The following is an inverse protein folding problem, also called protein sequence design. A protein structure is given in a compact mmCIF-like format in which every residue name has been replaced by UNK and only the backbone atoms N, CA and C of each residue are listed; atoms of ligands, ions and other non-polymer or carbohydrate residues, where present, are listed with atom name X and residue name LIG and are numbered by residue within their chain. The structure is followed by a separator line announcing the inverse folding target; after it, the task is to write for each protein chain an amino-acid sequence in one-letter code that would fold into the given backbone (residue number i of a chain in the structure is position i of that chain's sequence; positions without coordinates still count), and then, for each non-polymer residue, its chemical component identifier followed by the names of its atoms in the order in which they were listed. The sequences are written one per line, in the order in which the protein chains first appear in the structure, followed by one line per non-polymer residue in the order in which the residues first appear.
data_IF_710440371895
#
_entry.id   IF_710440371895
#
_cell.length_a   1.000
_cell.length_b   1.000
_cell.length_c   1.000
_cell.angle_alpha   90.00
_cell.angle_beta   90.00
_cell.angle_gamma   90.00
#
_symmetry.space_group_name_H-M   'P 1'
#
loop_
_entity.id
_entity.type
_entity.pdbx_description
1 polymer ?
#
# COMPACT_ATOMS: atom_id res chain seq x y z
N UNK A 1 8.63 -1.81 -10.32
CA UNK A 1 9.35 -1.03 -11.03
C UNK A 1 10.05 -2.05 -12.07
N UNK A 2 10.99 -3.02 -11.52
CA UNK A 2 11.40 -4.06 -12.59
C UNK A 2 10.85 -4.52 -13.29
N UNK A 3 9.41 -5.24 -13.45
CA UNK A 3 8.38 -6.00 -13.85
C UNK A 3 8.19 -4.94 -15.56
N UNK A 4 8.34 -3.50 -15.54
CA UNK A 4 8.02 -2.60 -16.15
C UNK A 4 9.59 -2.05 -17.10
N UNK A 5 10.22 -1.90 -16.49
CA UNK A 5 11.56 -1.38 -17.20
C UNK A 5 12.89 -2.18 -16.97
N UNK A 6 13.00 -2.38 -18.51
CA UNK A 6 14.41 -3.43 -19.12
C UNK A 6 15.41 -2.75 -18.75
N UNK A 7 16.40 -3.20 -17.67
CA UNK A 7 17.59 -2.72 -17.15
C UNK A 7 19.26 -2.95 -18.11
N UNK A 8 18.31 -3.96 -18.75
CA UNK A 8 19.95 -4.06 -19.76
C UNK A 8 19.74 -3.48 -21.22
N UNK A 9 18.38 -3.31 -21.48
CA UNK A 9 18.03 -2.05 -22.64
C UNK A 9 18.39 -0.85 -22.46
N UNK A 10 18.61 -0.09 -21.30
CA UNK A 10 18.75 0.90 -20.72
C UNK A 10 20.39 1.02 -20.88
N UNK A 11 21.31 0.15 -21.30
CA UNK A 11 22.73 0.23 -21.59
C UNK A 11 23.02 0.69 -22.44
N UNK A 12 21.89 0.61 -24.11
CA UNK A 12 22.01 0.85 -25.55
C UNK A 12 21.59 2.53 -25.44
N UNK A 13 20.84 2.98 -24.73
CA UNK A 13 19.94 4.62 -24.16
C UNK A 13 21.07 5.30 -24.76
N UNK A 14 20.72 6.24 -25.82
CA UNK A 14 21.49 7.68 -26.05
C UNK A 14 20.75 8.78 -25.08
N UNK A 15 21.88 9.36 -24.02
CA UNK A 15 22.41 9.71 -22.93
C UNK A 15 21.39 11.21 -23.27
N UNK A 16 21.68 11.49 -24.21
CA UNK A 16 21.47 12.86 -24.49
C UNK A 16 19.53 13.32 -25.06
N UNK A 17 19.25 12.26 -25.74
CA UNK A 17 17.68 11.50 -25.70
C UNK A 17 17.06 11.54 -24.33
N UNK A 18 17.38 10.56 -23.09
CA UNK A 18 16.73 10.34 -22.11
C UNK A 18 16.88 11.99 -21.61
N UNK A 19 18.15 12.66 -21.66
CA UNK A 19 17.66 13.40 -20.92
C UNK A 19 16.38 14.68 -21.26
N UNK A 20 16.55 14.63 -22.40
CA UNK A 20 15.74 15.15 -23.77
C UNK A 20 13.94 14.62 -23.05
N UNK A 21 13.58 13.63 -23.05
CA UNK A 21 12.64 13.28 -22.45
C UNK A 21 12.50 13.65 -20.84
N UNK A 22 13.23 13.41 -19.93
CA UNK A 22 13.27 13.27 -18.45
C UNK A 22 12.79 14.95 -18.62
N UNK A 23 13.67 15.95 -19.18
CA UNK A 23 13.02 17.53 -19.51
C UNK A 23 11.84 17.70 -20.31
N UNK A 24 11.20 17.07 -20.81
CA UNK A 24 9.66 17.31 -21.78
C UNK A 24 9.05 16.63 -20.38
N UNK A 25 8.79 15.95 -19.22
CA UNK A 25 8.07 15.44 -18.45
C UNK A 25 8.27 16.46 -16.98
N UNK A 26 9.12 16.51 -16.89
CA UNK A 26 9.70 17.32 -15.49
C UNK A 26 10.77 18.06 -15.46
N UNK A 27 10.84 18.98 -14.29
CA UNK A 27 11.73 20.00 -13.73
C UNK A 27 12.50 19.89 -13.09
N UNK A 28 12.52 18.30 -12.83
CA UNK A 28 13.67 17.86 -11.74
C UNK A 28 14.83 17.80 -12.66
N UNK A 29 15.78 18.31 -11.58
CA UNK A 29 16.95 19.44 -11.63
C UNK A 29 17.92 18.51 -12.69
N UNK A 30 18.06 16.94 -11.80
CA UNK A 30 19.53 16.33 -12.11
C UNK A 30 18.79 15.56 -13.55
N UNK A 31 18.94 16.26 -14.59
CA UNK A 31 18.05 15.87 -15.98
C UNK A 31 19.50 15.79 -17.31
N UNK A 32 20.52 16.11 -16.69
CA UNK A 32 21.73 16.67 -18.03
C UNK A 32 22.08 15.43 -18.45
N UNK A 33 22.72 15.45 -19.48
CA UNK A 33 23.42 14.58 -20.97
C UNK A 33 24.47 13.81 -19.74
N UNK A 34 24.93 14.08 -19.51
CA UNK A 34 25.73 13.96 -18.63
C UNK A 34 25.81 13.22 -17.25
N UNK A 35 24.65 13.41 -16.47
CA UNK A 35 24.42 12.30 -15.64
C UNK A 35 23.82 11.15 -15.55
N UNK A 36 23.23 11.00 -17.03
CA UNK A 36 22.97 9.93 -17.61
C UNK A 36 23.91 9.24 -17.67
N UNK A 37 24.44 9.41 -18.69
CA UNK A 37 25.95 9.04 -19.02
C UNK A 37 26.48 8.34 -17.88
N UNK A 38 27.00 9.09 -17.27
CA UNK A 38 27.73 8.83 -15.97
C UNK A 38 27.15 7.18 -15.24
N UNK A 39 25.38 7.62 -15.11
CA UNK A 39 24.50 6.39 -14.41
C UNK A 39 24.46 4.88 -15.38
N UNK A 40 24.55 5.51 -17.01
CA UNK A 40 25.04 4.46 -18.17
C UNK A 40 26.07 3.59 -18.05
N UNK A 41 27.26 4.08 -17.41
CA UNK A 41 28.25 3.69 -17.37
C UNK A 41 28.96 2.69 -16.35
N UNK A 42 27.67 3.52 -15.32
CA UNK A 42 27.83 2.43 -13.92
C UNK A 42 26.89 0.93 -13.74
N UNK A 43 26.37 1.19 -14.66
CA UNK A 43 25.38 -0.08 -14.87
C UNK A 43 26.22 -0.81 -15.56
N UNK A 44 26.57 0.05 -16.95
CA UNK A 44 27.51 -1.08 -17.76
C UNK A 44 28.42 -1.65 -17.23
N UNK A 45 29.36 -1.02 -16.08
CA UNK A 45 30.49 -1.34 -15.39
C UNK A 45 29.68 -2.72 -14.69
N UNK A 46 28.78 -2.70 -13.90
CA UNK A 46 27.96 -3.46 -13.10
C UNK A 46 27.68 -4.88 -13.76
N UNK A 47 27.42 -5.02 -14.68
CA UNK A 47 26.05 -6.02 -16.02
C UNK A 47 27.98 -6.69 -16.46
N UNK A 48 29.06 -6.12 -16.87
CA UNK A 48 30.24 -6.49 -17.81
C UNK A 48 31.12 -7.25 -16.39
N UNK A 49 30.73 -6.65 -14.98
CA UNK A 49 31.01 -7.68 -14.23
C UNK A 49 30.80 -8.85 -13.83
N UNK A 50 29.16 -9.51 -14.49
CA UNK A 50 28.78 -10.46 -14.22
C UNK A 50 28.39 -11.09 -13.09
N UNK A 51 28.35 -10.46 -12.00
CA UNK A 51 27.81 -10.28 -10.83
C UNK A 51 26.30 -9.45 -10.41
N UNK A 52 25.49 -9.64 -11.40
CA UNK A 52 24.14 -8.80 -11.69
C UNK A 52 23.26 -8.75 -10.02
N UNK A 53 23.64 -9.74 -9.12
CA UNK A 53 23.24 -9.34 -7.93
C UNK A 53 21.44 -9.19 -7.94
N UNK A 54 20.80 -8.40 -7.70
CA UNK A 54 19.29 -8.35 -7.46
C UNK A 54 18.69 -8.24 -8.95
N UNK A 55 19.29 -7.95 -10.11
CA UNK A 55 19.25 -7.83 -11.76
C UNK A 55 19.38 -9.72 -12.43
N UNK A 56 20.12 -10.58 -11.43
CA UNK A 56 20.60 -11.90 -11.72
C UNK A 56 19.37 -12.19 -12.50
N UNK A 57 18.06 -13.14 -12.11
CA UNK A 57 16.83 -13.66 -11.98
C UNK A 57 15.82 -12.91 -13.12
N UNK A 58 16.30 -11.91 -13.22
CA UNK A 58 14.88 -11.12 -14.47
C UNK A 58 14.76 -11.32 -15.63
N UNK A 59 13.65 -11.01 -16.15
CA UNK A 59 12.94 -11.19 -17.46
C UNK A 59 13.96 -10.34 -18.59
N UNK A 60 14.71 -9.92 -18.62
CA UNK A 60 15.46 -9.02 -19.70
C UNK A 60 15.25 -9.10 -21.19
N UNK A 61 15.16 -8.42 -21.45
CA UNK A 61 14.96 -8.95 -23.24
C UNK A 61 13.24 -9.34 -23.63
N UNK A 62 12.71 -9.89 -22.74
CA UNK A 62 11.52 -10.36 -22.47
C UNK A 62 10.33 -9.63 -23.82
N UNK A 63 9.64 -9.77 -24.91
CA UNK A 63 8.76 -9.00 -25.53
C UNK A 63 7.81 -8.41 -24.75
N UNK A 64 7.41 -8.58 -23.36
CA UNK A 64 6.33 -8.33 -22.44
C UNK A 64 7.08 -6.66 -22.14
N UNK A 65 8.30 -6.19 -22.44
CA UNK A 65 8.70 -4.65 -22.35
C UNK A 65 8.31 -4.32 -23.07
N UNK A 66 7.96 -2.82 -22.86
CA UNK A 66 7.74 -1.93 -24.23
C UNK A 66 8.56 -0.31 -24.20
N UNK A 67 9.13 -0.33 -22.78
CA UNK A 67 9.81 0.66 -23.12
C UNK A 67 11.09 0.73 -23.94
N UNK A 68 11.37 1.71 -24.91
CA UNK A 68 12.54 2.57 -25.53
C UNK A 68 13.99 2.50 -24.27
N UNK A 69 14.81 2.35 -24.99
CA UNK A 69 16.30 2.35 -24.23
C UNK A 69 16.52 3.46 -23.48
N UNK A 70 16.03 5.02 -23.91
CA UNK A 70 16.09 6.22 -23.37
C UNK A 70 14.91 6.15 -21.66
N UNK A 71 13.45 5.74 -21.74
CA UNK A 71 12.75 5.81 -21.06
C UNK A 71 13.38 4.42 -19.50
N UNK A 72 13.88 3.62 -20.18
CA UNK A 72 14.35 2.33 -19.59
C UNK A 72 15.42 3.46 -18.75
N UNK A 73 16.04 3.99 -19.26
CA UNK A 73 17.82 4.54 -18.61
C UNK A 73 17.19 5.64 -17.86
N UNK A 74 16.17 6.33 -18.09
CA UNK A 74 15.28 7.55 -16.80
C UNK A 74 14.75 6.72 -15.84
N UNK A 75 14.00 6.07 -16.12
CA UNK A 75 13.12 4.74 -14.78
C UNK A 75 14.65 4.53 -14.13
N UNK A 76 15.69 3.90 -14.48
CA UNK A 76 16.50 3.22 -13.83
C UNK A 76 17.09 4.31 -12.84
N UNK A 77 17.65 5.28 -13.71
CA UNK A 77 17.93 6.66 -12.85
C UNK A 77 17.60 6.85 -11.41
N UNK A 78 16.20 7.16 -11.95
CA UNK A 78 15.74 7.30 -10.78
C UNK A 78 14.95 6.05 -9.88
N UNK A 79 14.93 5.06 -10.15
CA UNK A 79 15.33 4.14 -9.44
C UNK A 79 16.12 4.05 -8.47
N UNK A 80 17.34 4.68 -9.29
CA UNK A 80 18.52 4.58 -7.67
C UNK A 80 18.43 5.93 -6.75
N UNK A 81 17.94 6.87 -7.38
CA UNK A 81 17.47 8.03 -6.86
C UNK A 81 16.64 8.01 -5.83
N UNK A 82 15.40 7.46 -5.96
CA UNK A 82 14.38 7.00 -4.96
C UNK A 82 15.39 5.81 -3.91
N UNK A 83 15.98 4.97 -3.87
CA UNK A 83 16.60 4.42 -3.35
C UNK A 83 17.04 4.99 -2.24
N UNK A 84 18.14 6.05 -2.44
CA UNK A 84 18.81 7.10 -2.03
C UNK A 84 17.83 7.68 -1.25
N UNK A 85 16.83 8.48 -1.57
CA UNK A 85 15.82 9.36 -1.15
C UNK A 85 15.12 8.61 -0.41
N UNK A 86 14.71 7.62 -0.04
CA UNK A 86 13.62 7.27 0.64
C UNK A 86 14.38 6.97 2.27
N UNK A 87 15.21 6.68 2.20
CA UNK A 87 16.03 6.71 4.06
C UNK A 87 15.84 8.40 4.98
N UNK A 88 15.87 9.43 4.11
CA UNK A 88 15.13 10.82 4.59
C UNK A 88 13.85 10.78 4.66
N UNK A 89 12.95 10.30 3.45
CA UNK A 89 11.53 10.47 4.42
C UNK A 89 11.26 9.94 5.98
N UNK A 90 12.10 8.30 6.26
CA UNK A 90 11.91 7.77 7.62
C UNK A 90 12.47 8.67 8.30
N UNK A 91 13.23 9.55 8.65
CA UNK A 91 13.95 10.50 8.85
C UNK A 91 12.55 11.14 10.01
N UNK A 92 11.31 11.41 9.64
CA UNK A 92 10.09 12.12 10.24
C UNK A 92 10.09 10.99 11.52
N UNK A 93 10.06 9.77 11.34
CA UNK A 93 9.58 8.48 11.79
C UNK A 93 10.62 8.55 13.10
N UNK A 94 11.95 9.02 13.07
CA UNK A 94 13.15 9.09 13.87
C UNK A 94 12.94 9.83 14.64
N UNK A 95 12.18 11.10 14.28
CA UNK A 95 12.17 12.37 14.89
C UNK A 95 11.16 12.16 16.07
N UNK A 96 9.74 11.62 15.83
CA UNK A 96 8.70 11.30 16.80
C UNK A 96 8.47 10.10 17.57
N UNK A 97 9.05 8.89 17.01
CA UNK A 97 9.12 7.74 17.19
C UNK A 97 10.69 6.95 17.74
N UNK A 98 11.71 7.92 17.16
CA UNK A 98 12.96 7.29 17.48
C UNK A 98 13.38 6.08 16.82
N UNK A 99 13.05 5.79 16.14
CA UNK A 99 13.61 4.86 14.95
C UNK A 99 12.61 4.83 13.70
N UNK A 100 13.06 4.23 12.65
CA UNK A 100 13.15 3.37 11.71
C UNK A 100 13.83 2.48 11.31
N UNK A 101 13.55 0.89 11.02
CA UNK A 101 11.97 0.04 11.00
C UNK A 101 11.34 0.55 12.95
N UNK A 102 9.96 0.00 12.83
CA UNK A 102 9.66 0.03 14.04
C UNK A 102 10.06 1.28 14.96
N UNK A 103 9.26 2.61 14.65
CA UNK A 103 9.35 3.77 15.45
C UNK A 103 7.93 3.21 16.76
N UNK A 104 8.51 4.10 18.29
CA UNK A 104 7.62 3.99 19.00
C UNK A 104 6.46 4.69 19.38
N UNK A 105 5.53 4.01 19.83
CA UNK A 105 3.97 4.38 20.43
C UNK A 105 3.53 4.42 21.67
N UNK A 106 2.42 5.18 22.03
CA UNK A 106 2.23 5.25 23.22
C UNK A 106 0.64 5.16 23.01
N UNK A 107 0.11 3.97 24.42
CA UNK A 107 -1.42 4.47 24.61
C UNK A 107 -2.28 5.47 25.08
N UNK A 108 -2.82 6.32 24.62
CA UNK A 108 -3.07 7.82 25.11
C UNK A 108 -2.64 9.63 24.01
N UNK A 109 -1.46 8.44 22.99
CA UNK A 109 -0.99 10.03 22.46
C UNK A 109 0.46 9.22 21.85
N UNK A 110 1.52 10.12 21.87
CA UNK A 110 2.78 9.79 21.54
C UNK A 110 3.57 10.21 22.47
N UNK A 111 4.83 9.57 22.58
CA UNK A 111 6.01 9.24 23.77
C UNK A 111 6.89 11.03 23.38
N UNK A 112 6.56 11.84 22.15
CA UNK A 112 7.81 12.73 22.07
C UNK A 112 7.39 13.68 22.67
N UNK A 113 7.47 14.13 23.61
CA UNK A 113 7.44 15.81 24.17
C UNK A 113 7.60 16.95 23.32
N UNK A 114 6.96 17.55 23.34
CA UNK A 114 7.46 18.78 22.29
C UNK A 114 7.46 20.34 23.56
N UNK A 115 8.65 20.92 23.27
CA UNK A 115 9.18 21.84 23.89
C UNK A 115 9.94 22.77 23.19
N UNK A 116 9.66 24.15 22.64
CA UNK A 116 9.93 24.92 21.60
C UNK A 116 10.89 26.00 22.49
N UNK A 117 10.25 26.44 23.57
CA UNK A 117 10.47 27.84 23.78
C UNK A 117 10.54 27.96 25.56
N UNK A 118 10.92 26.67 26.01
CA UNK A 118 11.42 27.07 27.66
C UNK A 118 12.47 25.79 27.62
N UNK A 119 12.92 26.41 28.96
CA UNK A 119 14.13 25.63 29.29
C UNK A 119 13.87 24.51 29.30
N UNK A 120 15.03 23.35 28.91
CA UNK A 120 15.55 22.06 28.78
C UNK A 120 14.76 21.01 27.14
N UNK A 121 14.36 22.30 26.15
CA UNK A 121 14.13 21.99 25.13
C UNK A 121 14.73 20.81 23.95
N UNK A 122 16.25 21.08 24.53
CA UNK A 122 17.61 20.19 24.12
C UNK A 122 17.08 19.03 24.20
N UNK A 123 16.06 18.78 25.60
CA UNK A 123 15.80 16.92 26.00
C UNK A 123 14.06 16.31 24.71
N UNK A 124 13.57 17.17 24.12
CA UNK A 124 12.59 17.22 23.48
C UNK A 124 12.72 17.80 22.29
N UNK A 125 11.77 17.34 21.50
CA UNK A 125 10.78 17.87 20.20
C UNK A 125 10.68 19.43 19.84
N UNK A 126 12.19 20.13 19.96
CA UNK A 126 12.41 21.67 19.63
C UNK A 126 12.44 21.77 17.93
N UNK A 127 12.64 23.25 17.95
CA UNK A 127 12.13 24.09 16.68
C UNK A 127 13.32 23.60 15.53
N UNK A 128 14.76 23.24 15.91
CA UNK A 128 15.12 22.40 14.93
C UNK A 128 14.43 21.09 14.74
N UNK A 129 14.15 20.26 15.28
CA UNK A 129 13.54 19.07 14.57
C UNK A 129 12.53 19.00 14.10
N UNK A 130 11.71 20.38 14.46
CA UNK A 130 10.43 20.78 13.68
C UNK A 130 11.08 21.31 11.81
N UNK A 131 12.13 22.41 12.01
CA UNK A 131 12.61 22.76 11.13
C UNK A 131 13.38 21.40 10.16
N UNK A 132 13.69 20.19 10.62
CA UNK A 132 14.13 19.26 9.51
C UNK A 132 13.09 18.47 9.34
N UNK A 133 11.61 18.10 10.28
CA UNK A 133 10.78 17.45 9.52
C UNK A 133 10.36 18.20 8.46
N UNK A 134 10.06 19.41 8.00
CA UNK A 134 9.49 20.68 7.52
C UNK A 134 10.33 20.63 6.30
N UNK A 135 11.70 20.31 6.01
CA UNK A 135 12.33 20.32 5.18
C UNK A 135 12.57 18.83 4.19
N UNK A 136 12.21 17.91 5.23
CA UNK A 136 11.74 16.48 4.73
C UNK A 136 10.54 16.06 3.79
N UNK A 137 9.21 16.88 4.66
CA UNK A 137 7.95 16.99 3.80
C UNK A 137 8.38 17.73 2.58
N UNK A 138 9.02 18.95 2.78
CA UNK A 138 9.01 19.54 0.75
C UNK A 138 9.72 18.72 0.39
N UNK A 139 11.01 18.08 0.27
CA UNK A 139 11.65 17.35 -0.34
C UNK A 139 10.93 15.99 -0.74
N UNK A 140 10.28 15.57 0.11
CA UNK A 140 9.36 14.02 -0.38
C UNK A 140 8.16 14.95 -1.53
N UNK A 141 7.44 16.18 -1.21
CA UNK A 141 6.34 16.46 -2.20
C UNK A 141 6.87 16.60 -3.84
N UNK A 142 8.78 17.26 -3.54
CA UNK A 142 9.40 17.71 -4.56
C UNK A 142 9.76 16.45 -5.47
N UNK A 143 9.88 15.65 -5.03
CA UNK A 143 10.72 14.25 -5.40
C UNK A 143 9.37 13.51 -5.68
N UNK A 144 8.18 13.34 -5.41
CA UNK A 144 7.17 12.69 -6.02
C UNK A 144 6.72 13.32 -7.30
N UNK A 145 6.38 14.41 -6.71
CA UNK A 145 5.56 15.09 -7.69
C UNK A 145 6.45 15.39 -9.13
N UNK A 146 7.70 15.61 -9.17
CA UNK A 146 8.65 15.49 -10.29
C UNK A 146 9.30 14.47 -10.35
N UNK A 147 9.35 13.45 -9.98
CA UNK A 147 9.68 11.83 -10.39
C UNK A 147 9.27 10.95 -10.56
N UNK A 148 8.21 11.04 -9.23
CA UNK A 148 7.49 9.52 -9.19
C UNK A 148 6.14 9.47 -10.19
N UNK A 149 5.50 10.84 -10.09
CA UNK A 149 4.33 11.24 -10.78
C UNK A 149 4.49 11.20 -12.33
N UNK A 150 5.43 11.92 -12.71
CA UNK A 150 6.33 11.95 -14.17
C UNK A 150 6.67 10.77 -15.04
N UNK A 151 7.51 9.48 -13.64
CA UNK A 151 7.75 8.30 -14.43
C UNK A 151 6.50 7.77 -14.32
N UNK A 152 5.52 7.60 -13.49
CA UNK A 152 4.25 6.86 -13.89
C UNK A 152 3.61 7.21 -15.22
N UNK A 153 3.39 8.53 -15.48
CA UNK A 153 2.54 8.66 -16.43
C UNK A 153 3.48 7.79 -17.76
N UNK A 154 5.00 8.53 -17.78
CA UNK A 154 5.67 8.30 -18.70
C UNK A 154 5.70 6.88 -19.01
N UNK A 155 6.05 6.21 -18.01
CA UNK A 155 5.84 4.13 -18.15
C UNK A 155 4.04 3.74 -18.77
N UNK A 156 3.21 4.70 -18.06
CA UNK A 156 1.94 3.95 -18.50
C UNK A 156 1.70 4.44 -20.15
N UNK A 157 2.20 5.27 -20.42
CA UNK A 157 1.75 5.46 -21.75
C UNK A 157 2.36 4.38 -22.96
N UNK A 158 3.27 3.89 -22.74
CA UNK A 158 3.87 2.29 -23.42
C UNK A 158 2.78 1.21 -23.01
N UNK A 159 2.55 1.62 -22.11
CA UNK A 159 1.62 0.21 -21.53
C UNK A 159 0.37 0.43 -21.53
N UNK A 160 -0.31 1.32 -22.13
CA UNK A 160 -1.83 1.32 -22.47
C UNK A 160 -2.71 0.26 -22.94
N UNK A 161 -2.26 -0.74 -23.40
CA UNK A 161 -3.08 -1.86 -23.58
C UNK A 161 -2.93 -2.54 -22.55
N UNK A 162 -2.64 -2.51 -20.99
CA UNK A 162 -2.59 -3.68 -20.33
C UNK A 162 -3.73 -3.09 -19.46
N UNK A 163 -4.86 -3.62 -19.87
CA UNK A 163 -6.25 -3.67 -19.34
C UNK A 163 -6.43 -4.70 -18.75
N UNK A 164 -5.51 -5.68 -18.36
CA UNK A 164 -5.76 -6.96 -17.43
C UNK A 164 -5.63 -6.91 -16.19
N UNK A 165 -5.36 -7.46 -15.44
CA UNK A 165 -5.24 -7.62 -13.99
C UNK A 165 -6.58 -7.01 -13.12
N UNK A 166 -7.77 -6.89 -13.89
CA UNK A 166 -8.83 -6.14 -13.16
C UNK A 166 -9.44 -7.01 -11.72
N UNK A 167 -9.93 -8.06 -12.17
CA UNK A 167 -10.28 -9.13 -11.03
C UNK A 167 -11.41 -8.47 -10.26
N UNK A 168 -11.31 -8.12 -9.05
CA UNK A 168 -12.57 -7.71 -8.32
C UNK A 168 -12.22 -6.08 -8.23
N UNK A 169 -11.21 -5.60 -8.67
CA UNK A 169 -11.31 -3.81 -8.79
C UNK A 169 -12.43 -3.28 -9.57
N UNK A 170 -13.16 -2.50 -9.47
CA UNK A 170 -14.33 -2.00 -10.15
C UNK A 170 -15.74 -2.91 -9.73
N UNK A 171 -15.24 -4.14 -9.28
CA UNK A 171 -16.36 -5.21 -9.02
C UNK A 171 -16.65 -4.25 -7.11
N UNK A 172 -15.98 -5.13 -6.10
CA UNK A 172 -15.87 -5.30 -5.07
C UNK A 172 -14.55 -4.53 -4.04
N UNK A 173 -15.02 -3.53 -3.72
CA UNK A 173 -13.73 -2.85 -3.02
C UNK A 173 -13.99 -2.71 -1.40
N UNK A 174 -13.12 -2.39 -0.59
CA UNK A 174 -13.37 -1.93 0.71
C UNK A 174 -12.22 -0.72 1.36
N UNK A 175 -12.59 -0.06 1.91
CA UNK A 175 -12.14 0.86 2.46
C UNK A 175 -12.67 1.05 3.90
N UNK A 176 -11.71 1.32 4.88
CA UNK A 176 -12.28 1.50 6.32
C UNK A 176 -11.81 3.13 6.43
N UNK A 177 -11.27 3.79 5.72
CA UNK A 177 -10.77 4.93 5.89
C UNK A 177 -9.62 5.61 7.05
N UNK A 178 -9.11 6.68 6.67
CA UNK A 178 -8.25 7.33 7.97
C UNK A 178 -7.92 8.52 7.84
N UNK A 179 -6.83 8.80 8.69
CA UNK A 179 -6.84 10.28 8.89
C UNK A 179 -7.35 11.05 9.29
N UNK A 180 -7.89 11.11 10.55
CA UNK A 180 -9.06 11.50 10.95
C UNK A 180 -8.53 13.31 11.29
N UNK A 181 -9.34 13.70 10.82
CA UNK A 181 -8.61 15.79 10.63
C UNK A 181 -9.40 16.44 11.94
N UNK A 182 -10.13 16.14 12.56
CA UNK A 182 -10.66 16.59 14.25
C UNK A 182 -10.07 15.01 15.34
N UNK A 183 -9.18 15.14 15.95
CA UNK A 183 -8.63 14.36 17.22
C UNK A 183 -10.05 13.33 17.70
N UNK A 184 -9.76 12.19 17.52
CA UNK A 184 -10.82 11.05 18.22
C UNK A 184 -12.42 11.17 17.41
N UNK A 185 -12.50 11.65 16.62
CA UNK A 185 -14.02 11.80 15.66
C UNK A 185 -13.23 11.05 14.47
N UNK A 186 -13.90 9.31 14.46
CA UNK A 186 -13.54 8.44 13.34
C UNK A 186 -15.07 8.48 12.83
N UNK A 187 -15.95 9.27 12.66
CA UNK A 187 -17.20 9.56 11.53
C UNK A 187 -16.06 9.53 10.23
N UNK A 188 -17.09 8.88 9.11
CA UNK A 188 -16.47 9.49 7.78
C UNK A 188 -16.68 11.16 7.19
N UNK A 189 -17.31 11.36 7.51
CA UNK A 189 -16.84 13.07 7.10
C UNK A 189 -16.18 13.42 7.59
N UNK A 190 -15.45 13.06 8.86
CA UNK A 190 -13.89 13.84 9.33
C UNK A 190 -12.79 13.07 8.85
N UNK A 191 -12.88 11.60 7.96
CA UNK A 191 -11.50 11.37 7.68
C UNK A 191 -11.20 12.27 6.54
N UNK A 192 -9.84 12.43 6.42
CA UNK A 192 -8.63 12.75 5.30
C UNK A 192 -9.08 11.65 4.13
N UNK A 193 -9.49 10.72 4.40
CA UNK A 193 -9.47 9.49 2.86
C UNK A 193 -11.08 8.47 3.71
N UNK A 194 -11.53 8.43 2.82
CA UNK A 194 -12.73 7.74 3.10
C UNK A 194 -13.37 6.38 2.83
N UNK A 195 -14.11 6.03 4.09
CA UNK A 195 -14.80 4.68 4.28
C UNK A 195 -15.61 4.32 3.10
N UNK A 196 -15.72 2.94 3.07
CA UNK A 196 -16.93 3.12 2.45
C UNK A 196 -16.84 1.23 1.74
N UNK A 197 -18.22 0.60 0.95
CA UNK A 197 -17.85 -0.09 0.33
C UNK A 197 -18.11 -0.53 -0.94
N UNK A 198 -17.98 -0.84 -2.09
CA UNK A 198 -18.75 -0.98 -3.27
C UNK A 198 -18.91 -2.50 -3.91
N UNK A 199 -19.78 -2.71 -4.35
CA UNK A 199 -20.43 -4.19 -4.63
C UNK A 199 -21.83 -4.00 -6.14
N UNK A 200 -20.95 -5.35 -6.51
CA UNK A 200 -20.84 -5.69 -7.78
C UNK A 200 -20.77 -4.46 -8.91
N UNK A 201 -19.88 -3.69 -8.83
CA UNK A 201 -19.43 -2.50 -9.63
C UNK A 201 -20.46 -1.53 -9.82
N UNK A 202 -21.61 -1.74 -8.60
CA UNK A 202 -22.19 -0.09 -8.40
C UNK A 202 -21.07 0.76 -7.72
N UNK A 203 -21.02 1.82 -8.65
CA UNK A 203 -20.33 3.17 -8.40
C UNK A 203 -20.75 3.93 -7.72
N UNK A 204 -22.44 4.11 -7.98
CA UNK A 204 -23.81 4.97 -7.75
C UNK A 204 -23.86 5.42 -6.18
N UNK A 205 -23.36 4.36 -5.58
CA UNK A 205 -23.78 3.15 -4.33
C UNK A 205 -22.50 3.09 -3.68
N UNK A 206 -22.14 3.94 -2.52
CA UNK A 206 -21.10 3.59 -1.73
C UNK A 206 -22.01 3.39 -0.51
N UNK A 207 -21.32 1.86 0.52
CA UNK A 207 -21.99 1.69 1.34
C UNK A 207 -21.25 1.75 2.65
N UNK A 208 -21.68 2.13 3.52
CA UNK A 208 -21.03 2.47 4.62
C UNK A 208 -20.67 0.73 5.56
N UNK A 209 -19.42 1.24 6.01
CA UNK A 209 -18.56 0.15 6.80
C UNK A 209 -18.78 0.45 8.44
N UNK A 210 -19.18 -0.38 8.95
CA UNK A 210 -19.12 -0.73 10.28
C UNK A 210 -17.98 -1.93 10.68
N UNK A 211 -16.65 -1.41 11.34
CA UNK A 211 -15.87 -3.00 11.71
C UNK A 211 -16.30 -3.37 12.80
N UNK A 212 -17.58 -3.18 13.46
CA UNK A 212 -18.01 -3.38 14.92
C UNK A 212 -19.13 -4.74 14.66
N UNK A 213 -19.85 -4.14 13.01
CA UNK A 213 -21.14 -5.15 13.31
C UNK A 213 -20.81 -6.90 12.89
N UNK A 214 -21.07 -7.75 13.39
CA UNK A 214 -20.94 -9.10 13.14
C UNK A 214 -21.30 -9.59 11.87
N UNK A 215 -21.89 -8.81 11.33
CA UNK A 215 -22.83 -9.64 10.02
C UNK A 215 -21.68 -8.62 8.92
N UNK A 216 -21.08 -7.74 9.23
CA UNK A 216 -20.12 -7.56 7.98
C UNK A 216 -18.72 -8.08 8.18
N UNK A 217 -17.79 -8.38 8.75
CA UNK A 217 -16.58 -8.52 8.72
C UNK A 217 -16.35 -9.66 9.46
N UNK A 218 -16.31 -11.21 8.06
CA UNK A 218 -15.98 -11.99 9.24
C UNK A 218 -14.63 -13.25 8.09
N UNK A 219 -13.67 -13.97 8.55
CA UNK A 219 -13.05 -14.50 8.38
C UNK A 219 -13.66 -15.88 8.65
N UNK A 220 -13.04 -16.75 7.04
CA UNK A 220 -13.79 -18.15 7.08
C UNK A 220 -12.49 -18.90 6.69
N UNK A 221 -12.11 -20.14 6.82
CA UNK A 221 -11.40 -21.03 7.07
C UNK A 221 -11.68 -22.28 6.28
N UNK A 222 -12.16 -22.53 5.88
CA UNK A 222 -12.78 -23.64 4.52
C UNK A 222 -11.53 -24.22 3.79
N UNK A 223 -10.41 -23.38 3.15
CA UNK A 223 -9.18 -23.02 2.28
C UNK A 223 -7.96 -22.95 3.16
N UNK A 224 -8.17 -22.70 4.18
CA UNK A 224 -7.11 -21.90 5.16
C UNK A 224 -6.50 -23.16 6.20
N UNK A 225 -5.39 -23.03 6.57
CA UNK A 225 -4.76 -24.23 7.50
C UNK A 225 -4.35 -23.59 9.11
N UNK A 226 -6.34 -23.29 9.33
CA UNK A 226 -6.81 -23.06 10.79
C UNK A 226 -7.59 -24.36 10.91
N UNK A 227 -7.92 -24.32 12.15
CA UNK A 227 -8.84 -25.10 13.17
C UNK A 227 -10.00 -24.01 13.86
N UNK A 228 -11.20 -24.15 13.42
CA UNK A 228 -12.30 -23.36 14.32
C UNK A 228 -13.04 -24.34 15.29
N UNK A 229 -13.64 -24.04 16.31
CA UNK A 229 -14.17 -25.02 17.24
C UNK A 229 -15.70 -25.27 15.96
N UNK A 230 -16.08 -23.84 15.87
CA UNK A 230 -17.25 -24.24 14.52
C UNK A 230 -16.56 -23.93 13.11
N UNK A 231 -16.45 -24.68 12.87
CA UNK A 231 -15.36 -24.51 11.02
C UNK A 231 -16.54 -24.54 10.14
N UNK A 232 -18.10 -24.34 10.46
CA UNK A 232 -19.24 -23.66 9.12
C UNK A 232 -19.27 -22.41 8.91
N UNK A 233 -19.19 -21.89 9.52
CA UNK A 233 -19.53 -20.27 9.04
C UNK A 233 -17.92 -19.47 9.48
N UNK A 234 -18.35 -18.11 8.71
CA UNK A 234 -16.92 -16.76 9.12
C UNK A 234 -17.29 -16.44 10.38
N UNK A 235 -16.06 -16.23 10.87
CA UNK A 235 -16.26 -15.29 12.72
C UNK A 235 -15.68 -14.00 12.54
N UNK A 236 -16.43 -13.15 13.22
CA UNK A 236 -15.87 -12.02 13.22
C UNK A 236 -14.64 -12.05 13.86
N UNK A 237 -14.15 -11.17 14.08
CA UNK A 237 -12.34 -10.75 14.40
C UNK A 237 -12.58 -11.25 15.80
N UNK A 238 -13.78 -10.43 16.74
CA UNK A 238 -14.22 -10.59 18.22
C UNK A 238 -14.11 -11.82 19.21
N UNK A 239 -14.77 -12.54 17.63
CA UNK A 239 -14.94 -13.97 18.38
C UNK A 239 -14.14 -14.79 17.35
N UNK A 240 -12.88 -14.34 16.43
CA UNK A 240 -11.99 -14.91 15.57
C UNK A 240 -11.28 -16.22 16.65
N UNK A 241 -10.43 -17.31 16.00
CA UNK A 241 -10.16 -18.00 16.48
C UNK A 241 -8.82 -18.39 15.62
N UNK A 242 -7.66 -18.53 16.52
CA UNK A 242 -6.20 -18.77 15.21
C UNK A 242 -5.76 -20.36 15.91
N UNK A 243 -6.05 -21.60 15.64
CA UNK A 243 -5.33 -22.53 15.76
C UNK A 243 -4.91 -23.18 14.64
N UNK A 244 -3.70 -23.00 14.63
CA UNK A 244 -2.95 -23.68 13.52
C UNK A 244 -3.29 -24.99 12.84
N UNK A 245 -3.40 -25.07 11.46
CA UNK A 245 -3.74 -26.55 11.49
C UNK A 245 -3.02 -27.10 10.09
N UNK A 246 -1.96 -27.51 10.06
CA UNK A 246 -1.56 -27.82 8.62
C UNK A 246 -1.61 -28.97 8.32
N UNK A 247 -2.70 -29.23 7.02
CA UNK A 247 -3.60 -30.37 6.19
C UNK A 247 -3.29 -30.57 4.99
N UNK A 248 -3.11 -30.76 4.40
CA UNK A 248 -2.86 -31.04 3.07
C UNK A 248 -4.10 -32.25 2.00
N UNK A 249 -4.75 -31.03 0.61
CA UNK A 249 -5.59 -31.98 0.87
C UNK A 249 -5.26 -33.14 0.21
N UNK A 250 -6.07 -34.03 -0.49
CA UNK A 250 -6.02 -35.32 -1.27
C UNK A 250 -5.05 -35.56 -2.40
N UNK A 251 -5.51 -34.79 -3.20
CA UNK A 251 -4.46 -34.65 -4.87
C UNK A 251 -3.27 -33.52 -4.79
N UNK A 252 -2.72 -34.06 -3.29
CA UNK A 252 -1.98 -32.79 -3.47
C UNK A 252 -0.46 -33.59 -4.32
N UNK A 253 0.31 -33.38 -5.35
CA UNK A 253 1.33 -33.78 -5.34
C UNK A 253 2.48 -33.43 -5.15
N UNK A 254 3.70 -34.46 -4.96
CA UNK A 254 4.68 -34.29 -4.02
C UNK A 254 4.35 -34.45 -2.35
N UNK A 255 5.20 -34.14 -1.81
CA UNK A 255 5.33 -34.43 -0.29
C UNK A 255 5.12 -33.21 0.43
N UNK A 256 4.28 -33.61 1.96
CA UNK A 256 4.31 -32.38 2.93
C UNK A 256 5.45 -31.75 3.45
N UNK A 257 6.83 -32.09 2.78
CA UNK A 257 7.89 -30.69 2.78
C UNK A 257 8.51 -30.73 1.30
N UNK A 258 8.13 -31.21 0.42
CA UNK A 258 8.21 -31.04 -0.90
C UNK A 258 6.91 -30.78 -2.08
N UNK A 259 6.05 -29.44 -1.93
CA UNK A 259 4.93 -29.76 -2.47
C UNK A 259 5.32 -29.28 -3.97
N UNK A 260 4.70 -29.72 -5.14
CA UNK A 260 5.22 -29.69 -6.05
C UNK A 260 4.11 -28.91 -6.88
N UNK A 261 2.65 -29.52 -6.80
CA UNK A 261 1.23 -28.77 -6.92
C UNK A 261 0.96 -28.92 -5.59
N UNK A 262 -0.47 -27.56 -5.10
CA UNK A 262 -1.51 -27.60 -4.82
C UNK A 262 -2.43 -28.03 -5.04
N UNK A 263 -3.34 -28.55 -3.64
CA UNK A 263 -4.58 -29.24 -3.90
C UNK A 263 -5.87 -27.74 -3.62
N UNK A 264 -6.13 -27.13 -4.77
CA UNK A 264 -7.06 -26.15 -4.54
C UNK A 264 -8.54 -26.87 -3.80
N UNK A 265 -8.76 -27.73 -4.00
CA UNK A 265 -10.09 -28.42 -3.71
C UNK A 265 -9.86 -28.77 -1.81
N UNK A 266 -8.53 -28.72 -1.47
CA UNK A 266 -8.65 -28.61 0.02
C UNK A 266 -8.31 -27.62 0.42
N UNK A 267 -7.37 -27.63 1.29
CA UNK A 267 -6.74 -26.48 2.32
C UNK A 267 -5.48 -25.90 1.51
N UNK A 268 -4.94 -25.01 1.20
CA UNK A 268 -4.09 -24.50 0.84
C UNK A 268 -3.37 -23.52 0.79
N UNK A 269 -3.74 -22.40 2.22
CA UNK A 269 -2.76 -21.04 2.53
C UNK A 269 -2.91 -21.14 3.56
N UNK A 270 -2.08 -20.47 4.42
CA UNK A 270 -1.79 -19.91 5.68
C UNK A 270 -2.65 -18.24 6.11
N UNK A 271 -3.05 -18.11 4.91
CA UNK A 271 -3.81 -16.78 4.67
C UNK A 271 -5.68 -17.35 5.13
N UNK A 272 -5.94 -16.50 6.16
CA UNK A 272 -7.77 -16.51 6.11
C UNK A 272 -8.29 -16.00 5.43
N UNK A 273 -9.70 -16.25 4.64
CA UNK A 273 -10.47 -15.67 4.01
C UNK A 273 -11.65 -14.81 4.77
N UNK A 274 -11.36 -13.39 4.57
CA UNK A 274 -11.93 -12.58 5.34
C UNK A 274 -12.95 -12.10 4.03
N UNK A 275 -14.40 -11.73 4.65
CA UNK A 275 -14.98 -11.33 3.29
C UNK A 275 -16.25 -10.06 4.19
N UNK A 276 -16.55 -9.38 3.35
CA UNK A 276 -17.45 -8.26 3.79
C UNK A 276 -18.71 -8.79 3.40
N UNK A 277 -19.38 -8.38 3.94
CA UNK A 277 -21.03 -9.56 3.81
C UNK A 277 -21.11 -10.51 3.12
N UNK A 278 -19.91 -11.33 2.92
CA UNK A 278 -19.97 -12.32 2.45
C UNK A 278 -19.55 -12.26 0.77
N UNK A 279 -19.03 -11.10 1.11
CA UNK A 279 -18.36 -10.94 -0.26
C UNK A 279 -17.22 -10.90 -0.07
N UNK A 280 -16.51 -11.48 -1.33
CA UNK A 280 -14.79 -11.30 -1.53
C UNK A 280 -14.73 -9.81 -2.25
N UNK A 281 -13.26 -9.05 -1.43
CA UNK A 281 -13.24 -7.55 -1.29
C UNK A 281 -11.50 -7.50 -1.89
N UNK A 282 -11.84 -6.53 -3.10
CA UNK A 282 -10.31 -6.20 -2.99
C UNK A 282 -10.36 -5.17 -1.86
N UNK A 283 -8.79 -4.45 -1.65
CA UNK A 283 -8.43 -3.41 -0.81
C UNK A 283 -7.11 -2.83 -1.27
N UNK A 284 -7.08 -1.72 -0.81
CA UNK A 284 -5.01 -0.67 -1.20
C UNK A 284 -5.95 0.49 -2.09
N UNK A 285 -5.17 1.10 -2.34
CA UNK A 285 -4.69 2.11 -3.30
C UNK A 285 -5.90 2.50 -4.33
N UNK A 286 -6.29 1.35 -4.74
CA UNK A 286 -7.36 1.12 -5.99
C UNK A 286 -8.43 1.82 -5.08
N UNK A 287 -8.82 0.58 -4.20
CA UNK A 287 -10.27 0.76 -3.93
C UNK A 287 -10.17 1.85 -3.00
N UNK A 288 -9.46 2.42 -2.40
CA UNK A 288 -9.62 4.30 -1.60
C UNK A 288 -9.84 5.13 -2.98
N UNK A 289 -9.06 4.84 -3.38
CA UNK A 289 -9.36 6.10 -4.97
C UNK A 289 -10.64 5.83 -5.64
N UNK A 290 -11.00 4.44 -5.78
CA UNK A 290 -12.13 4.67 -6.29
C UNK A 290 -13.37 4.55 -5.56
N UNK A 291 -13.51 4.18 -3.85
CA UNK A 291 -14.23 5.17 -3.23
C UNK A 291 -14.63 6.61 -3.26
N UNK A 292 -13.33 7.02 -3.37
CA UNK A 292 -13.32 8.57 -3.07
C UNK A 292 -13.87 8.83 -3.93
N UNK A 293 -13.39 8.67 -5.48
CA UNK A 293 -13.98 9.24 -6.43
C UNK A 293 -15.74 9.18 -6.84
N UNK A 294 -16.26 7.88 -6.19
CA UNK A 294 -17.33 7.51 -6.36
C UNK A 294 -18.09 8.21 -5.55
N UNK A 295 -17.70 8.64 -3.64
CA UNK A 295 -18.22 9.72 -2.69
C UNK A 295 -18.31 11.39 -2.91
N UNK A 296 -17.14 11.23 -4.57
CA UNK A 296 -17.32 12.46 -4.97
C UNK A 296 -16.40 13.68 -4.50
N UNK A 297 -14.79 12.78 -3.49
CA UNK A 297 -14.13 14.04 -3.10
C UNK A 297 -13.04 14.18 -3.89
N UNK A 298 -13.49 15.62 -4.31
CA UNK A 298 -12.52 16.33 -5.04
C UNK A 298 -11.00 16.07 -5.16
N UNK A 299 -10.49 16.29 -4.28
CA UNK A 299 -9.01 16.43 -4.15
C UNK A 299 -8.46 14.94 -4.61
N UNK A 300 -9.45 13.57 -4.42
CA UNK A 300 -9.23 12.68 -5.31
C UNK A 300 -9.46 12.41 -6.79
N UNK A 301 -10.67 13.38 -6.92
CA UNK A 301 -11.49 13.14 -8.64
C UNK A 301 -10.42 13.82 -9.07
N UNK A 302 -9.97 15.08 -8.81
CA UNK A 302 -8.81 16.34 -9.34
C UNK A 302 -7.84 14.97 -10.13
N UNK A 303 -6.98 14.13 -9.15
CA UNK A 303 -6.01 13.85 -9.46
C UNK A 303 -6.17 12.58 -10.23
N UNK A 304 -7.39 11.74 -9.96
CA UNK A 304 -8.11 10.40 -11.24
C UNK A 304 -8.03 11.28 -12.49
N UNK A 305 -8.93 12.20 -12.74
CA UNK A 305 -9.38 12.85 -13.90
C UNK A 305 -8.32 13.94 -14.71
N UNK A 306 -7.26 14.36 -14.15
CA UNK A 306 -5.62 14.25 -14.40
C UNK A 306 -5.25 13.53 -14.82
N UNK A 307 -4.62 12.43 -14.54
CA UNK A 307 -3.95 11.40 -14.77
C UNK A 307 -5.11 10.74 -15.88
N UNK A 308 -6.15 10.22 -16.17
CA UNK A 308 -7.21 9.74 -17.27
C UNK A 308 -6.89 10.88 -18.27
N UNK A 309 -7.14 11.83 -18.22
CA UNK A 309 -6.99 12.95 -19.40
C UNK A 309 -5.59 13.08 -20.15
N UNK A 310 -4.69 13.52 -19.20
CA UNK A 310 -3.14 13.23 -19.50
C UNK A 310 -2.96 11.80 -20.28
N UNK A 311 -3.31 10.80 -20.18
CA UNK A 311 -3.34 9.37 -20.86
C UNK A 311 -4.00 9.00 -22.15
N UNK A 312 -5.39 10.02 -22.17
CA UNK A 312 -6.07 9.68 -22.82
C UNK A 312 -6.99 8.38 -22.63
N UNK A 313 -7.55 8.02 -21.56
CA UNK A 313 -7.82 6.87 -20.90
C UNK A 313 -8.97 6.74 -19.55
N UNK A 314 -10.31 6.05 -20.44
CA UNK A 314 -11.31 6.24 -19.56
C UNK A 314 -11.27 5.96 -18.30
N UNK A 315 -12.27 6.23 -17.52
CA UNK A 315 -12.49 5.81 -16.21
C UNK A 315 -12.10 4.12 -15.96
N UNK A 316 -12.70 3.35 -16.71
CA UNK A 316 -12.56 1.70 -16.57
C UNK A 316 -11.33 1.52 -16.35
N UNK A 317 -10.26 1.91 -16.99
CA UNK A 317 -8.78 2.08 -17.30
C UNK A 317 -8.03 1.51 -15.96
N UNK A 318 -8.89 2.15 -14.71
CA UNK A 318 -7.99 1.98 -13.24
C UNK A 318 -8.37 0.83 -12.89
N UNK A 319 -9.54 0.01 -13.55
CA UNK A 319 -9.75 -1.33 -13.20
C UNK A 319 -8.68 -2.22 -13.41
N UNK A 320 -7.44 -2.24 -13.28
CA UNK A 320 -6.26 -2.86 -14.17
C UNK A 320 -5.18 -2.78 -13.13
N UNK A 321 -4.31 -3.93 -13.69
CA UNK A 321 -3.28 -3.61 -12.60
C UNK A 321 -1.95 -2.52 -13.40
N UNK A 322 -2.17 -1.76 -13.94
CA UNK A 322 -1.97 -0.32 -14.49
C UNK A 322 -2.61 1.10 -13.86
N UNK A 323 -4.34 0.60 -13.43
CA UNK A 323 -5.02 1.53 -12.73
C UNK A 323 -4.36 1.35 -10.96
N UNK A 324 -4.15 0.10 -10.22
CA UNK A 324 -3.40 0.08 -9.17
C UNK A 324 -2.17 0.38 -9.33
N UNK A 325 -1.47 0.19 -10.21
CA UNK A 325 -0.43 1.19 -10.34
C UNK A 325 -0.27 2.88 -10.37
N UNK A 326 -1.15 3.00 -10.87
CA UNK A 326 -1.28 4.55 -11.07
C UNK A 326 -2.00 5.08 -9.56
N UNK A 327 -2.80 4.67 -8.79
CA UNK A 327 -4.03 4.78 -7.63
C UNK A 327 -2.58 4.72 -6.61
N UNK A 328 -1.35 4.09 -6.63
CA UNK A 328 -0.66 4.44 -5.76
C UNK A 328 0.22 5.48 -5.56
N UNK A 329 1.32 5.72 -6.80
CA UNK A 329 1.54 6.73 -7.41
C UNK A 329 0.65 8.31 -6.68
N UNK A 330 -0.43 8.51 -7.56
CA UNK A 330 -1.76 9.27 -6.35
C UNK A 330 -1.92 9.20 -5.13
N UNK A 331 -1.52 8.35 -4.52
CA UNK A 331 -2.20 8.12 -2.91
C UNK A 331 -0.11 8.69 -2.50
N UNK A 332 0.49 8.29 -3.10
CA UNK A 332 1.89 9.19 -2.75
C UNK A 332 1.78 10.29 -2.60
N UNK A 333 1.48 10.96 -3.63
CA UNK A 333 1.29 12.17 -4.15
C UNK A 333 0.57 12.87 -3.08
N UNK A 334 -0.45 12.03 -3.01
CA UNK A 334 -1.72 12.65 -1.99
C UNK A 334 -1.08 12.53 -0.83
N UNK A 335 -0.55 11.40 0.27
CA UNK A 335 -0.03 11.53 1.29
C UNK A 335 0.96 12.24 1.57
N UNK A 336 1.90 12.60 0.44
CA UNK A 336 3.50 14.01 0.97
C UNK A 336 2.66 15.20 1.04
N UNK A 337 1.18 15.71 0.37
CA UNK A 337 0.91 16.85 0.34
C UNK A 337 -0.60 17.09 1.65
N UNK A 338 -0.99 15.54 2.08
CA UNK A 338 -1.42 15.89 3.15
C UNK A 338 -0.94 16.08 4.30
N UNK A 339 0.59 15.32 4.60
CA UNK A 339 1.83 15.24 5.53
C UNK A 339 2.36 16.94 6.19
N UNK A 340 2.05 17.88 4.72
CA UNK A 340 2.32 19.19 4.80
C UNK A 340 0.82 19.62 5.69
N UNK A 341 -0.14 19.01 5.16
CA UNK A 341 -1.50 19.82 5.90
C UNK A 341 -1.24 19.42 7.56
N UNK A 342 -0.85 18.42 7.96
CA UNK A 342 -0.84 17.69 9.19
C UNK A 342 -0.39 18.60 10.18
N UNK A 343 1.10 18.79 9.57
CA UNK A 343 3.08 19.31 10.19
C UNK A 343 2.13 20.84 10.50
N UNK A 344 1.36 21.85 9.31
CA UNK A 344 1.09 23.09 9.77
C UNK A 344 0.14 23.13 10.91
N UNK A 345 -1.10 21.97 10.73
CA UNK A 345 -1.82 21.98 11.49
C UNK A 345 -1.32 22.11 13.20
N UNK A 346 -0.52 21.04 12.68
CA UNK A 346 0.52 20.98 14.58
C UNK A 346 1.37 22.32 14.69
N UNK A 347 1.68 22.72 13.72
CA UNK A 347 2.43 24.01 14.38
C UNK A 347 1.62 24.98 14.51
N UNK A 348 0.13 25.03 14.29
CA UNK A 348 -0.77 25.73 14.88
C UNK A 348 -0.94 26.01 16.37
N UNK A 349 -1.40 24.74 16.34
CA UNK A 349 -1.58 24.29 17.81
C UNK A 349 -0.02 24.43 18.65
N UNK A 350 0.75 24.37 17.81
CA UNK A 350 1.81 25.00 19.11
C UNK A 350 2.62 26.49 19.10
N UNK A 351 2.08 26.89 18.12
CA UNK A 351 2.08 28.82 18.21
C UNK A 351 0.52 29.31 18.90
N UNK A 352 -0.38 28.42 19.04
CA UNK A 352 -1.00 29.05 20.21
C UNK A 352 -1.27 28.57 21.66
N UNK A 353 -0.03 27.57 22.09
CA UNK A 353 0.21 27.20 22.95
C UNK A 353 0.16 25.78 23.37
N UNK A 354 -0.52 25.05 22.78
CA UNK A 354 -0.81 23.65 22.87
C UNK A 354 0.38 22.79 22.85
N UNK A 355 1.19 22.10 23.31
CA UNK A 355 1.99 21.48 23.21
C UNK A 355 1.94 19.73 24.22
N UNK A 356 0.33 19.51 24.10
CA UNK A 356 0.00 18.55 24.39
C UNK A 356 0.31 16.83 23.56
N UNK A 357 1.24 15.81 24.44
CA UNK A 357 1.27 15.07 23.33
C UNK A 357 0.68 13.71 23.74
N UNK A 358 0.26 13.34 24.89
CA UNK A 358 -0.57 12.16 25.62
C UNK A 358 -1.70 12.85 26.56
N UNK A 359 -2.38 11.80 26.69
CA UNK A 359 -3.63 11.41 27.28
C UNK A 359 -3.48 10.37 28.83
N UNK A 360 -3.04 10.90 29.74
CA UNK A 360 -2.64 9.75 30.87
C UNK A 360 -3.71 9.81 31.91
N UNK A 361 -5.07 9.73 31.71
CA UNK A 361 -5.90 9.78 33.06
C UNK A 361 -6.21 8.07 32.81
N UNK A 362 -6.32 7.13 31.73
CA UNK A 362 -6.54 5.83 31.73
C UNK A 362 -5.23 5.07 31.77
N UNK A 363 -3.57 5.65 31.85
CA UNK A 363 -2.88 5.23 31.68
C UNK A 363 -2.46 3.78 32.95
N UNK A 364 -3.03 3.88 34.21
CA UNK A 364 -3.02 2.48 35.07
C UNK A 364 -3.75 1.54 35.07
N UNK A 365 -3.91 0.57 34.55
CA UNK A 365 -4.71 -0.35 34.69
C UNK A 365 -6.08 -1.06 35.47
N UNK A 366 -5.69 -0.29 37.02
CA UNK A 366 -6.65 0.11 37.45
C UNK A 366 -7.72 0.92 37.47
N UNK A 367 -7.72 1.68 36.37
CA UNK A 367 -8.70 2.50 36.04
C UNK A 367 -9.45 2.23 34.66
N UNK A 368 -9.49 0.90 34.17
CA UNK A 368 -9.62 0.29 32.93
C UNK A 368 -11.25 -0.59 33.76
N UNK A 369 -11.90 -0.01 32.40
CA UNK A 369 -13.31 -1.40 32.85
C UNK A 369 -12.32 -2.83 32.76
N UNK A 370 -13.69 -3.29 33.52
CA UNK A 370 -12.85 -4.70 33.75
C UNK A 370 -12.95 -5.85 32.29
N UNK A 371 -14.12 -5.77 31.52
CA UNK A 371 -14.61 -6.83 30.97
C UNK A 371 -14.97 -5.30 29.56
N UNK A 372 -14.15 -5.28 28.42
CA UNK A 372 -14.09 -4.06 27.69
C UNK A 372 -13.22 -4.58 25.95
N UNK A 373 -14.43 -4.40 24.78
CA UNK A 373 -14.43 -4.64 23.54
C UNK A 373 -13.50 -3.73 22.92
N UNK A 374 -12.61 -3.34 21.84
CA UNK A 374 -11.81 -2.30 21.22
C UNK A 374 -11.92 -2.75 19.57
N UNK A 375 -12.09 -1.67 18.82
CA UNK A 375 -11.28 -2.20 17.35
C UNK A 375 -10.60 -0.49 17.01
N UNK A 376 -9.30 -0.54 16.69
CA UNK A 376 -8.41 0.29 15.94
C UNK A 376 -8.65 -0.23 14.47
N UNK A 377 -8.94 1.00 13.83
CA UNK A 377 -8.54 0.41 11.82
C UNK A 377 -7.51 2.24 11.83
N UNK A 378 -7.29 1.30 10.64
CA UNK A 378 -6.60 2.59 9.77
C UNK A 378 -6.40 1.88 8.44
N UNK A 379 -5.81 2.70 7.21
CA UNK A 379 -5.55 2.75 5.70
C UNK A 379 -4.09 2.34 5.59
N UNK A 380 -3.79 1.11 6.05
CA UNK A 380 -2.31 0.50 5.60
C UNK A 380 -1.99 1.36 4.36
N UNK A 381 -1.21 0.98 3.94
CA UNK A 381 -0.21 1.37 2.59
C UNK A 381 -0.93 0.40 1.15
N UNK A 382 -1.19 -0.73 2.34
CA UNK A 382 -2.06 -1.68 1.13
C UNK A 382 -3.06 -2.36 1.39
N UNK A 383 -4.18 -1.45 1.96
CA UNK A 383 -5.37 -1.31 2.26
C UNK A 383 -5.94 -1.54 3.69
N UNK A 384 -7.07 -1.77 4.02
CA UNK A 384 -7.81 -1.45 5.16
C UNK A 384 -7.16 -2.91 5.99
N UNK A 385 -6.85 -2.43 6.86
CA UNK A 385 -6.33 -2.64 8.53
C UNK A 385 -6.74 -2.78 9.95
N UNK A 386 -7.74 -4.00 10.20
CA UNK A 386 -8.12 -4.13 11.71
C UNK A 386 -7.54 -4.53 13.02
N UNK A 387 -7.54 -4.08 13.98
CA UNK A 387 -7.11 -4.67 15.43
C UNK A 387 -8.38 -4.53 16.28
N UNK A 388 -8.61 -5.89 16.18
CA UNK A 388 -10.00 -6.22 17.43
C UNK A 388 -9.21 -6.59 18.22
N UNK A 389 -9.61 -6.51 19.91
CA UNK A 389 -9.12 -6.62 21.19
C UNK A 389 -10.28 -6.55 21.85
N UNK A 390 -9.91 -7.49 22.92
CA UNK A 390 -11.09 -7.91 23.69
C UNK A 390 -9.96 -7.82 25.30
N UNK A 391 -10.37 -6.98 26.92
CA UNK A 391 -9.49 -6.57 27.32
C UNK A 391 -10.30 -7.40 28.53
N UNK A 392 -9.76 -7.93 29.21
CA UNK A 392 -10.53 -8.68 30.55
C UNK A 392 -9.42 -8.97 31.33
N UNK A 393 -9.74 -7.96 32.70
CA UNK A 393 -9.37 -8.23 33.98
C UNK A 393 -7.69 -7.60 34.03
N UNK A 394 -7.64 -6.33 33.23
CA UNK A 394 -6.19 -5.92 32.98
C UNK A 394 -5.86 -6.27 32.04
N UNK A 395 -5.97 -7.60 31.21
CA UNK A 395 -4.97 -8.43 30.33
C UNK A 395 -5.65 -8.45 28.98
N UNK A 396 -5.31 -9.14 27.69
CA UNK A 396 -5.48 -9.39 26.76
C UNK A 396 -6.60 -10.36 26.50
N UNK A 397 -7.90 -11.11 26.29
CA UNK A 397 -8.33 -11.83 26.46
C UNK A 397 -8.24 -12.62 24.91
N UNK A 398 -8.64 -11.93 23.77
CA UNK A 398 -8.34 -11.92 22.62
C UNK A 398 -7.59 -11.20 21.97
N UNK A 399 -6.97 -11.02 20.68
CA UNK A 399 -6.83 -10.03 19.79
C UNK A 399 -6.40 -10.55 18.27
N UNK A 400 -7.23 -9.77 17.79
CA UNK A 400 -7.09 -10.26 16.03
C UNK A 400 -7.16 -9.49 15.54
N UNK A 401 -6.45 -10.07 14.02
CA UNK A 401 -6.12 -8.68 12.81
C UNK A 401 -6.28 -9.20 11.79
N UNK A 402 -7.05 -8.23 10.82
CA UNK A 402 -7.35 -8.84 9.68
C UNK A 402 -6.60 -7.70 8.75
N UNK A 403 -5.62 -8.18 8.00
CA UNK A 403 -4.70 -6.96 7.64
C UNK A 403 -4.50 -6.97 5.90
N UNK A 404 -4.37 -6.74 5.63
CA UNK A 404 -4.59 -6.09 3.66
C UNK A 404 -4.29 -6.97 2.93
N UNK A 405 -3.12 -7.47 3.06
CA UNK A 405 -2.91 -8.58 2.41
C UNK A 405 -4.01 -10.07 2.33
N UNK A 406 -4.41 -9.80 3.54
CA UNK A 406 -5.07 -11.24 4.46
C UNK A 406 -6.28 -11.23 3.18
N UNK A 407 -6.57 -9.93 2.99
CA UNK A 407 -7.92 -9.39 2.09
C UNK A 407 -7.75 -9.80 0.71
N UNK A 408 -6.44 -9.44 -0.07
CA UNK A 408 -6.39 -9.46 -0.79
C UNK A 408 -5.37 -10.75 -1.83
N UNK A 409 -4.81 -11.80 -1.22
CA UNK A 409 -4.42 -13.02 -1.04
C UNK A 409 -4.94 -13.54 -0.39
N UNK A 410 -6.24 -13.68 -0.03
CA UNK A 410 -7.59 -14.77 0.20
C UNK A 410 -7.45 -15.61 -0.53
N UNK A 411 -7.42 -16.53 0.05
CA UNK A 411 -8.04 -18.30 -0.55
C UNK A 411 -9.35 -18.25 -0.51
N UNK A 412 -10.09 -19.10 -0.94
CA UNK A 412 -11.53 -19.65 -1.27
C UNK A 412 -12.17 -19.16 -0.21
N UNK A 413 -13.59 -19.46 0.12
CA UNK A 413 -14.55 -19.50 1.31
C UNK A 413 -14.83 -20.77 0.44
N UNK A 414 -15.86 -21.54 1.47
CA UNK A 414 -16.55 -22.19 1.41
C UNK A 414 -17.73 -22.70 0.32
N UNK A 415 -18.66 -21.29 -0.35
CA UNK A 415 -18.98 -20.89 -1.48
C UNK A 415 -18.16 -20.96 -2.64
N UNK A 416 -16.37 -21.09 -2.67
CA UNK A 416 -15.63 -21.00 -3.51
C UNK A 416 -15.50 -19.73 -4.36
N UNK A 417 -15.64 -18.49 -3.26
CA UNK A 417 -15.43 -17.34 -4.28
C UNK A 417 -13.66 -16.69 -3.73
N UNK A 418 -13.38 -16.81 -4.93
CA UNK A 418 -11.73 -16.25 -5.22
C UNK A 418 -11.81 -15.32 -5.04
N UNK A 419 -10.24 -14.73 -4.26
CA UNK A 419 -10.16 -13.50 -3.86
C UNK A 419 -9.42 -12.68 -4.53
N UNK A 420 -8.52 -11.33 -4.20
CA UNK A 420 -8.04 -10.44 -5.43
C UNK A 420 -7.23 -10.38 -6.13
N UNK A 421 -6.43 -11.56 -5.20
CA UNK A 421 -5.00 -12.10 -6.34
C UNK A 421 -5.66 -12.99 -7.58
N UNK A 422 -6.07 -14.30 -6.86
CA UNK A 422 -6.25 -14.83 -7.97
C UNK A 422 -7.55 -14.61 -8.95
N UNK A 423 -8.41 -13.63 -8.46
CA UNK A 423 -9.11 -13.21 -9.73
C UNK A 423 -8.59 -12.12 -10.64
N UNK A 424 -7.84 -11.58 -10.52
CA UNK A 424 -6.56 -10.82 -11.26
C UNK A 424 -5.79 -11.55 -12.24
N UNK A 425 -5.32 -12.88 -11.91
CA UNK A 425 -4.49 -13.18 -12.46
C UNK A 425 -5.51 -14.00 -13.81
N UNK A 426 -6.91 -13.66 -13.73
CA UNK A 426 -7.47 -14.80 -14.56
C UNK A 426 -7.57 -13.64 -15.62
N UNK A 427 -7.44 -14.90 -17.14
CA UNK A 427 -7.23 -13.88 -18.40
C UNK A 427 -6.20 -13.17 -18.79
N UNK A 428 -5.56 -12.93 -17.63
CA UNK A 428 -3.78 -12.51 -18.22
C UNK A 428 -3.15 -13.15 -19.32
N UNK A 429 -2.72 -12.66 -20.54
CA UNK A 429 -1.90 -13.35 -21.68
C UNK A 429 -0.45 -13.69 -20.83
N UNK A 430 0.15 -14.52 -21.27
CA UNK A 430 1.52 -14.39 -21.08
C UNK A 430 2.32 -14.94 -22.41
N UNK A 431 3.47 -13.84 -22.49
CA UNK A 431 3.91 -13.98 -23.40
C UNK A 431 5.23 -15.07 -23.87
N UNK A 432 5.51 -15.33 -22.57
CA UNK A 432 5.98 -16.82 -22.61
C UNK A 432 5.75 -17.60 -20.94
N UNK A 433 5.18 -18.45 -21.11
CA UNK A 433 5.40 -19.28 -19.82
C UNK A 433 5.96 -19.97 -19.09
N UNK A 434 7.26 -19.87 -19.35
CA UNK A 434 8.33 -19.79 -18.51
C UNK A 434 9.41 -18.88 -18.12
N UNK A 435 8.82 -17.57 -18.50
CA UNK A 435 9.16 -16.55 -17.76
C UNK A 435 7.42 -16.07 -17.30
N UNK A 436 7.05 -15.84 -15.95
CA UNK A 436 6.15 -15.17 -15.07
C UNK A 436 5.95 -14.25 -14.65
N UNK A 437 6.45 -12.85 -15.84
CA UNK A 437 6.67 -11.47 -15.50
C UNK A 437 5.00 -10.73 -16.17
N UNK A 438 4.15 -11.49 -16.70
CA UNK A 438 3.17 -10.66 -16.38
C UNK A 438 1.98 -11.47 -14.87
N UNK A 439 2.09 -12.34 -14.53
CA UNK A 439 1.88 -12.87 -13.37
C UNK A 439 2.54 -11.76 -11.98
N UNK A 440 4.04 -11.09 -12.24
CA UNK A 440 4.65 -10.61 -11.56
C UNK A 440 3.96 -9.48 -11.26
N UNK A 441 3.85 -8.79 -12.76
CA UNK A 441 3.10 -7.50 -12.58
C UNK A 441 1.72 -7.23 -11.94
N UNK A 442 0.80 -8.52 -12.21
CA UNK A 442 -0.27 -8.41 -11.31
C UNK A 442 -0.12 -8.59 -9.79
N UNK A 443 0.58 -9.63 -9.41
CA UNK A 443 0.31 -9.33 -8.21
C UNK A 443 1.39 -8.55 -7.71
N UNK A 444 2.33 -7.96 -8.17
CA UNK A 444 3.33 -6.27 -7.81
C UNK A 444 2.24 -5.16 -7.67
N UNK A 445 1.52 -5.26 -8.54
CA UNK A 445 0.80 -4.42 -8.74
C UNK A 445 -0.64 -3.90 -7.17
N UNK A 446 -0.68 -5.34 -6.64
CA UNK A 446 -0.88 -5.05 -4.97
C UNK A 446 0.15 -4.79 -3.99
N UNK A 447 1.35 -4.77 -4.00
CA UNK A 447 2.15 -4.40 -3.08
C UNK A 447 1.94 -5.79 -1.95
N UNK A 448 1.98 -7.07 -2.15
CA UNK A 448 2.01 -8.11 -1.13
C UNK A 448 2.88 -7.92 -0.18
N UNK A 449 2.65 -8.26 1.27
CA UNK A 449 3.51 -8.32 2.14
C UNK A 449 2.30 -9.91 2.94
N UNK A 450 3.16 -10.70 2.80
CA UNK A 450 3.26 -11.99 3.35
C UNK A 450 3.89 -12.73 5.05
N UNK A 451 4.25 -10.87 5.61
CA UNK A 451 4.81 -11.78 6.84
C UNK A 451 3.91 -11.81 8.40
#
# INVERSE_FOLDING_TARGET
ALDWVDVVSALSADPAATSGLQQSISKWPKSSPGYFRDVQNRLKRFVESGQLGPFANAYWGSPAYKLPPEANLMAVTHYLEALDFQKDIVKIHTIFGGRNPHPNWLVGGMPCSINVDQTGSTGTVGMVWLNMVSDIINKSIDFVDQVYIPDLKAIASFYKDWGYGGGLAGKNMLAYGDFPINANDWSNDNLMMPAGAIINGDLSQVYEVDVRDPEQIQEFIDHSWYKYADGSRGLHPWDGETEPNFELGPNLKGTRTNIEQMDEGGKYSWLKAPRWRGHAMEVGPLSRYVIGYASGREDIKEQVDGILTDLGLPITALFSTLGRTAARGLECSWAAHKMRTVFDAMMANIKAGDTSTANMEMWEPSTWPADVKGVGMVEAPRGALGHWCHIKDTKLANYQAIVPSTWNASPRDGAGNIGAYEASLLGTPMANPEQPLEILRTIHSFDPCIA
#
